data_IF_332156198366
#
_entry.id   IF_332156198366
#
_cell.length_a   1.000
_cell.length_b   1.000
_cell.length_c   1.000
_cell.angle_alpha   90.00
_cell.angle_beta   90.00
_cell.angle_gamma   90.00
#
_symmetry.space_group_name_H-M   'P 1'
#
loop_
_entity.id
_entity.type
_entity.pdbx_description
1 polymer ?
#
# COMPACT_ATOMS: atom_id res chain seq x y z
N UNK A 1 -6.80 -42.62 16.55
CA UNK A 1 -8.11 -41.72 17.87
C UNK A 1 -7.48 -40.08 16.94
N UNK A 2 -6.12 -40.36 17.22
CA UNK A 2 -5.17 -38.65 16.99
C UNK A 2 -5.50 -38.12 15.04
N UNK A 3 -5.80 -39.01 14.19
CA UNK A 3 -5.73 -38.37 12.93
C UNK A 3 -7.54 -38.06 12.47
N UNK A 4 -8.04 -38.20 13.15
CA UNK A 4 -9.33 -37.87 12.93
C UNK A 4 -10.04 -36.23 13.80
N UNK A 5 -9.08 -35.78 14.99
CA UNK A 5 -9.51 -35.10 15.37
C UNK A 5 -8.33 -33.93 14.61
N UNK A 6 -7.41 -34.32 14.44
CA UNK A 6 -6.24 -33.50 13.27
C UNK A 6 -7.14 -32.81 11.86
N UNK A 7 -7.88 -33.77 11.45
CA UNK A 7 -8.86 -33.56 9.89
C UNK A 7 -10.04 -32.83 10.11
N UNK A 8 -10.25 -33.01 11.27
CA UNK A 8 -11.89 -32.03 11.91
C UNK A 8 -11.07 -30.64 12.12
N UNK A 9 -10.45 -30.41 12.68
CA UNK A 9 -9.41 -29.11 12.93
C UNK A 9 -8.78 -28.41 11.39
N UNK A 10 -8.45 -29.53 10.54
CA UNK A 10 -8.12 -28.52 9.41
C UNK A 10 -9.48 -27.95 8.25
N UNK A 11 -10.35 -29.20 8.54
CA UNK A 11 -11.49 -28.78 7.72
C UNK A 11 -12.35 -27.73 8.21
N UNK A 12 -12.41 -27.44 9.27
CA UNK A 12 -12.96 -26.14 10.22
C UNK A 12 -12.04 -24.94 9.88
N UNK A 13 -11.19 -25.00 9.94
CA UNK A 13 -10.33 -24.05 9.35
C UNK A 13 -10.41 -23.07 8.05
N UNK A 14 -10.44 -24.19 7.01
CA UNK A 14 -10.40 -23.77 5.53
C UNK A 14 -11.91 -23.46 5.46
N UNK A 15 -13.09 -24.07 6.11
CA UNK A 15 -14.47 -23.21 6.01
C UNK A 15 -14.50 -22.22 6.26
N UNK A 16 -13.70 -22.05 7.59
CA UNK A 16 -13.25 -20.26 8.17
C UNK A 16 -13.07 -19.75 6.95
N UNK A 17 -11.96 -19.77 6.55
CA UNK A 17 -11.44 -18.95 5.26
C UNK A 17 -12.21 -18.53 4.39
N UNK A 18 -12.70 -19.87 3.80
CA UNK A 18 -13.67 -19.50 2.54
C UNK A 18 -14.79 -18.21 3.07
N UNK A 19 -15.26 -18.74 4.29
CA UNK A 19 -16.27 -17.62 4.72
C UNK A 19 -16.29 -16.29 4.75
N UNK A 20 -14.80 -16.30 5.41
CA UNK A 20 -14.14 -14.51 5.21
C UNK A 20 -13.87 -14.25 3.93
N UNK A 21 -13.29 -14.82 3.12
CA UNK A 21 -12.80 -14.65 1.83
C UNK A 21 -14.22 -14.39 0.91
N UNK A 22 -15.36 -14.72 1.23
CA UNK A 22 -16.85 -14.76 0.16
C UNK A 22 -17.46 -13.19 0.85
N UNK A 23 -17.12 -13.10 2.21
CA UNK A 23 -17.66 -11.91 2.91
C UNK A 23 -16.72 -10.48 2.37
N UNK A 24 -15.42 -10.38 2.00
CA UNK A 24 -14.80 -9.98 1.87
C UNK A 24 -14.85 -9.30 0.22
N UNK A 25 -15.05 -10.46 -0.52
CA UNK A 25 -15.48 -10.31 -2.26
C UNK A 25 -16.92 -9.34 -2.36
N UNK A 26 -17.71 -10.28 -1.35
CA UNK A 26 -19.16 -9.75 -1.64
C UNK A 26 -18.61 -7.81 -0.88
N UNK A 27 -17.95 -7.93 -0.19
CA UNK A 27 -17.45 -6.51 0.44
C UNK A 27 -17.26 -5.56 -0.78
N UNK A 28 -15.97 -5.95 -1.36
CA UNK A 28 -15.36 -5.25 -2.53
C UNK A 28 -16.51 -5.01 -3.67
N UNK A 29 -17.87 -6.05 -4.33
CA UNK A 29 -18.28 -5.82 -5.21
C UNK A 29 -19.17 -4.76 -5.12
N UNK A 30 -19.69 -4.50 -3.37
CA UNK A 30 -20.72 -3.49 -3.31
C UNK A 30 -20.28 -2.29 -3.39
N UNK A 31 -18.90 -2.49 -2.76
CA UNK A 31 -17.85 -1.03 -2.74
C UNK A 31 -17.48 -0.37 -4.43
N UNK A 32 -17.60 -1.48 -5.80
CA UNK A 32 -16.95 -1.20 -6.61
C UNK A 32 -18.40 -1.10 -7.35
N UNK A 33 -19.33 -1.14 -7.24
CA UNK A 33 -20.58 -0.71 -7.60
C UNK A 33 -21.10 0.82 -6.96
N UNK A 34 -20.32 1.15 -6.02
CA UNK A 34 -20.70 2.24 -5.31
C UNK A 34 -19.67 3.04 -5.80
N UNK A 35 -18.43 2.78 -6.01
CA UNK A 35 -17.26 3.69 -6.40
C UNK A 35 -17.27 4.01 -8.21
N UNK A 36 -18.14 3.12 -8.51
CA UNK A 36 -18.55 3.55 -10.07
C UNK A 36 -19.73 4.62 -10.64
N UNK A 37 -20.39 4.41 -9.82
CA UNK A 37 -21.55 5.77 -9.70
C UNK A 37 -20.61 6.85 -9.69
N UNK A 38 -19.80 7.27 -8.37
CA UNK A 38 -18.76 8.01 -8.34
C UNK A 38 -17.57 7.97 -9.31
N UNK A 39 -17.75 7.42 -10.53
CA UNK A 39 -16.47 7.38 -10.83
C UNK A 39 -15.42 8.62 -11.45
N UNK A 40 -16.38 9.45 -11.63
CA UNK A 40 -15.77 10.81 -11.97
C UNK A 40 -15.28 11.99 -10.97
N UNK A 41 -16.10 11.85 -10.04
CA UNK A 41 -15.73 12.36 -8.38
C UNK A 41 -14.09 12.03 -8.22
N UNK A 42 -13.72 10.93 -8.23
CA UNK A 42 -12.93 9.78 -8.00
C UNK A 42 -11.43 10.13 -8.78
N UNK A 43 -12.02 10.31 -10.48
CA UNK A 43 -11.17 10.65 -11.32
C UNK A 43 -10.72 11.64 -10.89
N UNK A 44 -11.21 12.55 -10.72
CA UNK A 44 -10.87 14.43 -10.42
C UNK A 44 -10.36 14.13 -8.89
N UNK A 45 -10.46 13.30 -8.10
CA UNK A 45 -9.65 13.64 -7.03
C UNK A 45 -8.03 12.92 -7.41
N UNK A 46 -8.63 11.95 -8.14
CA UNK A 46 -6.89 11.39 -8.57
C UNK A 46 -5.71 12.15 -9.61
N UNK A 47 -6.59 13.26 -9.86
CA UNK A 47 -6.24 13.69 -11.12
C UNK A 47 -5.27 15.26 -10.14
N UNK A 48 -5.93 15.70 -9.41
CA UNK A 48 -6.14 16.81 -8.54
C UNK A 48 -4.26 17.22 -8.30
N UNK A 49 -3.61 16.53 -7.93
CA UNK A 49 -1.97 16.54 -7.71
C UNK A 49 -1.42 17.01 -9.10
N UNK A 50 -1.82 16.45 -9.93
CA UNK A 50 -1.00 17.10 -11.62
C UNK A 50 -2.08 18.55 -11.80
N UNK A 51 -3.03 18.30 -11.43
CA UNK A 51 -3.96 19.71 -11.97
C UNK A 51 -3.42 21.06 -11.05
N UNK A 52 -2.95 20.99 -9.98
CA UNK A 52 -2.26 21.98 -8.89
C UNK A 52 -0.74 21.98 -9.20
N UNK A 53 0.07 21.01 -9.92
CA UNK A 53 1.55 21.06 -9.94
C UNK A 53 1.23 21.66 -10.94
N UNK A 54 0.81 21.91 -12.02
CA UNK A 54 0.69 22.84 -13.64
C UNK A 54 -0.13 24.23 -13.35
N UNK A 55 -0.93 24.31 -12.63
CA UNK A 55 -1.78 25.63 -11.95
C UNK A 55 -1.12 26.92 -12.60
N UNK A 56 0.28 26.85 -12.00
CA UNK A 56 0.97 27.88 -12.21
C UNK A 56 1.73 28.62 -14.12
N UNK A 57 0.93 27.33 -14.77
CA UNK A 57 1.88 27.92 -15.85
C UNK A 57 0.95 28.11 -17.14
N UNK A 58 0.96 29.13 -17.44
CA UNK A 58 0.28 29.57 -18.17
C UNK A 58 0.25 28.76 -19.91
N UNK A 59 0.74 27.38 -19.96
CA UNK A 59 0.17 26.87 -21.47
C UNK A 59 -0.98 26.02 -20.75
N UNK A 60 -1.64 25.73 -21.67
CA UNK A 60 -2.95 25.26 -22.02
C UNK A 60 -2.58 23.87 -21.92
N UNK A 61 -2.31 22.99 -20.36
CA UNK A 61 -2.16 21.98 -20.37
C UNK A 61 -3.21 21.14 -20.00
N UNK A 62 -3.44 19.53 -20.13
CA UNK A 62 -4.55 18.44 -20.65
C UNK A 62 -4.05 17.73 -19.98
N UNK A 63 -4.66 16.80 -19.84
CA UNK A 63 -4.54 15.40 -20.14
C UNK A 63 -4.75 14.71 -21.04
N UNK A 64 -4.42 13.91 -22.10
CA UNK A 64 -4.38 12.86 -23.47
C UNK A 64 -4.83 11.85 -23.24
N UNK A 65 -5.84 11.73 -24.28
CA UNK A 65 -6.30 10.15 -24.03
C UNK A 65 -6.21 9.68 -25.79
N UNK A 66 -6.08 8.50 -26.02
CA UNK A 66 -5.25 8.22 -27.69
C UNK A 66 -6.15 6.81 -27.84
N UNK A 67 -6.87 6.50 -27.34
CA UNK A 67 -8.11 5.51 -28.02
C UNK A 67 -9.41 5.44 -27.46
N UNK A 68 -10.34 5.35 -28.00
CA UNK A 68 -11.67 6.11 -28.20
C UNK A 68 -12.20 5.11 -27.06
N UNK A 69 -11.50 3.64 -26.43
CA UNK A 69 -12.09 3.35 -25.31
C UNK A 69 -11.46 3.63 -23.99
N UNK A 70 -10.59 4.37 -23.80
CA UNK A 70 -9.41 4.55 -23.28
C UNK A 70 -10.38 4.82 -21.89
N UNK A 71 -11.17 5.93 -21.91
CA UNK A 71 -11.78 6.94 -21.01
C UNK A 71 -12.83 5.70 -19.88
N UNK A 72 -13.25 5.30 -20.45
CA UNK A 72 -14.32 4.48 -20.03
C UNK A 72 -13.74 3.11 -19.44
N UNK A 73 -12.75 2.53 -20.32
CA UNK A 73 -12.10 1.64 -19.31
C UNK A 73 -11.33 2.10 -17.87
N UNK A 74 -10.53 3.28 -18.32
CA UNK A 74 -10.02 4.33 -17.02
C UNK A 74 -11.03 4.62 -15.84
N UNK A 75 -12.57 5.28 -15.96
CA UNK A 75 -13.75 4.96 -15.25
C UNK A 75 -13.57 3.23 -14.48
N UNK A 76 -13.84 2.37 -15.06
CA UNK A 76 -13.63 1.10 -14.50
C UNK A 76 -12.45 1.00 -13.69
N UNK A 77 -11.63 0.98 -14.09
CA UNK A 77 -10.05 0.80 -13.15
C UNK A 77 -9.90 1.76 -11.93
N UNK A 78 -10.52 2.70 -12.09
CA UNK A 78 -10.45 3.66 -11.07
C UNK A 78 -11.57 3.15 -10.18
N UNK A 79 -12.21 2.64 -10.63
CA UNK A 79 -13.69 2.65 -9.57
C UNK A 79 -13.30 1.16 -8.62
N UNK A 80 -12.59 0.22 -9.86
CA UNK A 80 -11.91 -1.14 -9.33
C UNK A 80 -11.36 -0.77 -8.25
N UNK A 81 -10.06 0.04 -8.47
CA UNK A 81 -9.06 0.45 -7.53
C UNK A 81 -9.63 1.08 -6.23
N UNK A 82 -10.29 1.70 -6.65
CA UNK A 82 -10.51 2.72 -5.28
C UNK A 82 -11.85 1.96 -4.41
N UNK A 83 -12.27 0.48 -4.94
CA UNK A 83 -13.40 -0.43 -3.74
C UNK A 83 -12.24 -1.16 -3.58
N UNK A 84 -11.05 -1.68 -4.13
CA UNK A 84 -9.95 -2.70 -3.73
C UNK A 84 -9.18 -1.48 -2.30
N UNK A 85 -9.18 -0.49 -2.47
CA UNK A 85 -7.75 0.04 -2.01
C UNK A 85 -8.75 0.68 -1.00
N UNK A 86 -10.17 0.84 0.03
CA UNK A 86 -11.14 0.82 0.81
C UNK A 86 -11.65 -0.21 1.36
N UNK A 87 -11.52 -1.32 0.55
CA UNK A 87 -12.00 -2.64 0.89
C UNK A 87 -10.47 -3.40 1.82
N UNK A 88 -9.27 -3.01 1.33
CA UNK A 88 -8.00 -3.93 1.68
C UNK A 88 -7.88 -4.03 2.76
N UNK A 89 -8.12 -2.67 3.78
CA UNK A 89 -8.28 -2.77 5.34
C UNK A 89 -8.84 -3.74 6.00
N UNK A 90 -9.80 -3.89 5.73
CA UNK A 90 -11.04 -4.59 5.66
C UNK A 90 -10.36 -6.64 5.56
N UNK A 91 -10.37 -6.36 4.35
CA UNK A 91 -9.73 -8.05 3.93
C UNK A 91 -8.64 -8.36 4.77
N UNK A 92 -7.48 -7.57 5.23
CA UNK A 92 -6.25 -7.29 5.63
C UNK A 92 -6.61 -8.13 7.19
N UNK A 93 -7.83 -6.68 7.97
CA UNK A 93 -8.31 -7.41 8.87
C UNK A 93 -9.29 -9.07 9.27
N UNK A 94 -9.63 -9.61 8.16
CA UNK A 94 -10.26 -10.73 8.05
C UNK A 94 -8.79 -11.85 7.80
N UNK A 95 -7.93 -11.50 7.16
CA UNK A 95 -6.47 -12.07 7.34
C UNK A 95 -6.18 -12.19 8.40
N UNK A 96 -5.51 -11.29 9.40
CA UNK A 96 -5.53 -11.15 10.84
C UNK A 96 -6.14 -12.19 11.78
N UNK A 97 -7.62 -11.57 11.46
CA UNK A 97 -8.64 -12.61 12.19
C UNK A 97 -8.11 -14.03 12.06
N UNK A 98 -8.09 -14.42 10.55
CA UNK A 98 -7.82 -15.66 10.40
C UNK A 98 -6.41 -16.63 10.84
N UNK A 99 -5.38 -15.73 10.82
CA UNK A 99 -4.05 -15.91 11.06
C UNK A 99 -4.09 -16.53 13.04
N UNK A 100 -4.36 -15.27 13.27
CA UNK A 100 -4.89 -15.15 14.70
C UNK A 100 -5.09 -16.21 15.74
N UNK A 101 -6.06 -16.97 15.95
CA UNK A 101 -6.40 -18.19 16.56
C UNK A 101 -5.69 -19.22 16.25
N UNK A 102 -4.73 -19.50 15.43
CA UNK A 102 -3.93 -20.16 15.20
C UNK A 102 -2.86 -20.13 16.06
N UNK A 103 -2.29 -19.11 16.42
CA UNK A 103 -0.90 -18.13 16.92
C UNK A 103 -1.02 -18.82 18.36
N UNK A 104 -2.72 -18.37 18.95
CA UNK A 104 -2.69 -17.61 20.30
C UNK A 104 -4.12 -17.88 21.37
N UNK A 105 -4.31 -19.51 21.36
CA UNK A 105 -5.66 -19.69 22.53
C UNK A 105 -5.83 -19.03 23.41
N UNK A 106 -4.78 -18.17 23.82
CA UNK A 106 -5.22 -17.32 25.34
C UNK A 106 -5.06 -16.21 25.06
N UNK A 107 -4.79 -15.09 24.00
CA UNK A 107 -4.66 -13.79 24.21
C UNK A 107 -5.26 -12.78 22.93
N UNK A 108 -6.73 -13.13 22.92
CA UNK A 108 -7.60 -12.48 21.89
C UNK A 108 -7.63 -10.62 22.20
N UNK A 109 -7.17 -10.09 23.14
CA UNK A 109 -7.03 -9.23 23.40
C UNK A 109 -5.68 -8.52 22.44
N UNK A 110 -4.26 -9.01 22.73
CA UNK A 110 -3.23 -8.32 22.05
C UNK A 110 -3.42 -8.44 20.94
N UNK A 111 -4.69 -8.92 19.85
CA UNK A 111 -4.61 -9.01 18.52
C UNK A 111 -5.47 -7.73 18.00
N UNK A 112 -6.17 -7.24 19.22
CA UNK A 112 -7.02 -5.85 19.14
C UNK A 112 -6.26 -4.53 18.29
N UNK A 113 -5.11 -4.02 19.07
CA UNK A 113 -4.46 -3.26 18.96
C UNK A 113 -3.67 -2.88 16.79
N UNK A 114 -3.77 -4.37 16.54
CA UNK A 114 -2.88 -4.43 15.23
C UNK A 114 -4.31 -4.68 14.59
N UNK A 115 -5.27 -5.33 14.59
CA UNK A 115 -6.67 -4.60 14.02
C UNK A 115 -6.82 -3.55 13.89
N UNK A 116 -6.92 -2.41 14.51
CA UNK A 116 -6.99 -0.82 14.67
C UNK A 116 -5.75 -0.39 13.96
N UNK A 117 -4.70 -0.90 13.74
CA UNK A 117 -3.49 -0.15 13.43
C UNK A 117 -3.27 -0.16 11.81
N UNK A 118 -3.98 -1.67 11.70
CA UNK A 118 -3.84 -1.69 9.98
C UNK A 118 -4.71 -0.93 9.22
N UNK A 119 -6.04 -0.62 8.92
CA UNK A 119 -6.91 0.07 8.16
C UNK A 119 -5.24 1.94 8.31
N UNK A 120 -5.67 2.53 9.68
CA UNK A 120 -4.82 3.34 9.98
C UNK A 120 -2.99 3.77 9.34
N UNK A 121 -2.43 3.17 9.56
CA UNK A 121 -1.11 2.57 8.68
C UNK A 121 -0.88 2.53 6.68
N UNK A 122 -2.61 1.90 6.52
CA UNK A 122 -2.49 1.70 5.33
C UNK A 122 -3.57 3.00 4.69
N UNK A 123 -4.35 3.86 5.10
CA UNK A 123 -4.58 5.09 4.64
C UNK A 123 -3.53 6.05 4.58
N UNK A 124 -2.50 5.79 5.62
CA UNK A 124 -0.96 6.89 6.20
C UNK A 124 -0.36 6.62 4.93
N UNK A 125 -0.32 5.18 4.50
CA UNK A 125 0.74 5.06 3.14
C UNK A 125 0.12 6.08 2.03
N UNK A 126 -1.30 5.57 2.05
CA UNK A 126 -1.46 6.14 0.37
C UNK A 126 -2.10 7.72 0.73
N UNK A 127 -2.30 7.99 1.73
CA UNK A 127 -1.98 9.69 2.02
C UNK A 127 -0.27 10.37 1.87
N UNK A 128 0.54 9.61 2.14
CA UNK A 128 1.70 10.47 2.23
C UNK A 128 2.10 10.21 0.59
N UNK A 129 1.78 8.73 -0.32
CA UNK A 129 2.23 9.39 -1.89
C UNK A 129 1.05 10.21 -2.53
N UNK A 130 -0.44 10.53 -1.85
CA UNK A 130 -0.92 11.53 -2.62
C UNK A 130 -0.37 12.83 -2.37
N UNK A 131 -0.13 13.16 -1.07
CA UNK A 131 0.73 15.01 -0.85
C UNK A 131 1.71 14.99 -0.65
N UNK A 132 2.37 13.59 -0.76
CA UNK A 132 3.99 14.43 -0.77
C UNK A 132 4.76 13.42 -1.98
N UNK A 133 4.84 12.39 -2.27
CA UNK A 133 5.11 11.67 -3.54
C UNK A 133 4.99 11.95 -4.90
N UNK A 134 3.51 12.15 -4.73
CA UNK A 134 3.31 12.77 -6.43
C UNK A 134 3.35 14.14 -6.80
N UNK A 135 3.41 15.12 -5.87
CA UNK A 135 3.52 16.50 -6.22
C UNK A 135 5.11 16.60 -6.58
N UNK A 136 5.95 15.82 -6.14
CA UNK A 136 7.43 15.33 -5.82
C UNK A 136 7.82 15.22 -7.38
N UNK A 137 6.99 14.08 -7.86
CA UNK A 137 7.55 13.20 -8.59
C UNK A 137 7.32 14.18 -9.93
N UNK A 138 5.67 14.77 -10.07
CA UNK A 138 5.04 15.55 -11.22
C UNK A 138 6.35 16.24 -10.97
N UNK A 139 6.12 17.54 -10.29
CA UNK A 139 7.77 18.30 -10.44
C UNK A 139 9.09 18.07 -11.02
N UNK A 140 9.46 16.94 -10.67
CA UNK A 140 10.85 16.63 -11.35
C UNK A 140 10.48 16.40 -12.62
N UNK A 141 9.05 15.60 -13.25
CA UNK A 141 8.95 15.05 -14.81
C UNK A 141 9.09 16.53 -15.50
N UNK A 142 8.12 17.98 -14.77
CA UNK A 142 8.11 18.73 -15.59
C UNK A 142 8.91 19.76 -15.79
N UNK A 143 10.28 19.44 -14.59
CA UNK A 143 12.07 19.65 -14.61
C UNK A 143 12.16 19.40 -16.50
N UNK A 144 12.03 18.13 -17.10
CA UNK A 144 12.76 18.08 -18.15
C UNK A 144 12.04 18.84 -19.55
N UNK A 145 11.04 19.66 -19.33
CA UNK A 145 10.65 20.55 -20.10
C UNK A 145 11.24 21.45 -20.99
N UNK A 146 11.44 22.10 -21.81
CA UNK A 146 12.31 22.68 -22.46
C UNK A 146 11.17 23.56 -23.49
N UNK A 147 12.00 24.83 -23.35
CA UNK A 147 11.30 25.78 -24.85
C UNK A 147 11.61 26.13 -25.60
N UNK A 148 12.40 25.30 -26.07
CA UNK A 148 13.63 25.19 -27.70
C UNK A 148 14.74 26.03 -27.53
N UNK A 149 15.14 26.89 -26.46
CA UNK A 149 15.89 27.98 -26.75
C UNK A 149 17.11 27.31 -26.79
N UNK A 150 17.57 26.12 -25.98
CA UNK A 150 18.69 25.09 -26.08
C UNK A 150 18.61 24.14 -27.38
N UNK A 151 17.76 23.77 -27.63
CA UNK A 151 17.12 22.50 -28.87
C UNK A 151 16.35 23.33 -29.85
N UNK A 152 16.97 22.81 -30.63
CA UNK A 152 15.77 22.83 -31.77
C UNK A 152 14.41 22.84 -31.72
N UNK A 153 14.10 21.96 -31.01
CA UNK A 153 12.30 21.94 -30.76
C UNK A 153 12.04 21.56 -29.38
N UNK A 154 10.76 22.80 -29.21
CA UNK A 154 10.55 22.87 -27.62
C UNK A 154 10.24 20.97 -27.33
N UNK A 155 10.28 20.73 -25.63
CA UNK A 155 9.63 19.49 -25.06
C UNK A 155 8.86 19.74 -24.05
N UNK A 156 7.81 19.18 -24.62
CA UNK A 156 6.70 19.68 -23.41
C UNK A 156 6.18 17.93 -23.06
N UNK A 157 5.84 18.34 -21.61
CA UNK A 157 4.98 16.75 -20.82
C UNK A 157 3.44 16.76 -21.42
N UNK A 158 3.19 16.17 -22.56
CA UNK A 158 1.95 15.53 -22.42
C UNK A 158 1.15 14.31 -21.96
N UNK A 159 0.94 14.53 -20.81
CA UNK A 159 1.01 13.01 -19.74
C UNK A 159 -0.70 12.27 -20.35
N UNK A 160 -0.30 10.93 -21.14
CA UNK A 160 -1.93 10.08 -20.48
C UNK A 160 -2.46 9.85 -19.44
N UNK A 161 -3.54 10.14 -20.04
CA UNK A 161 -4.97 10.10 -18.52
C UNK A 161 -4.42 8.44 -17.84
N UNK A 162 -4.77 7.25 -18.77
CA UNK A 162 -4.25 5.85 -18.27
C UNK A 162 -2.88 5.70 -17.92
N UNK A 163 -1.85 6.48 -18.40
CA UNK A 163 -0.71 5.79 -17.37
C UNK A 163 -0.26 6.61 -16.36
N UNK A 164 -0.61 8.28 -16.45
CA UNK A 164 -1.15 8.72 -15.09
C UNK A 164 -1.62 8.10 -14.16
N UNK A 165 -2.64 7.93 -14.12
CA UNK A 165 -3.72 6.85 -13.04
C UNK A 165 -2.86 5.57 -12.99
N UNK A 166 -2.39 5.15 -13.64
CA UNK A 166 -1.74 3.70 -13.21
C UNK A 166 -0.74 3.74 -12.70
N UNK A 167 0.03 5.12 -12.67
CA UNK A 167 1.24 5.36 -11.76
C UNK A 167 0.76 5.44 -10.33
N UNK A 168 -0.13 6.60 -10.30
CA UNK A 168 -0.74 7.26 -8.88
C UNK A 168 -1.72 5.95 -8.25
N UNK A 169 -2.14 5.27 -9.25
CA UNK A 169 -2.69 3.89 -8.32
C UNK A 169 -1.81 2.89 -8.04
N UNK A 170 -0.87 2.44 -8.49
CA UNK A 170 0.02 1.42 -8.28
C UNK A 170 0.67 2.17 -6.82
N UNK A 171 1.73 3.21 -7.21
CA UNK A 171 2.21 3.54 -5.91
C UNK A 171 1.26 3.88 -4.33
N UNK A 172 0.20 4.22 -5.16
CA UNK A 172 -1.09 4.17 -3.33
C UNK A 172 -0.87 3.29 -2.77
N UNK A 173 -0.94 2.18 -3.69
CA UNK A 173 -1.75 0.24 -3.37
C UNK A 173 -0.49 -0.16 -2.93
N UNK A 174 0.81 0.15 -3.36
CA UNK A 174 2.05 -0.28 -3.01
C UNK A 174 2.33 0.46 -1.68
N UNK A 175 2.48 2.05 -1.38
CA UNK A 175 2.77 2.00 0.10
C UNK A 175 1.73 1.68 1.28
N UNK A 176 0.05 1.58 0.92
CA UNK A 176 -0.56 1.02 1.69
C UNK A 176 -0.22 -0.19 2.25
N UNK A 177 0.36 -1.25 1.29
CA UNK A 177 0.40 -2.69 2.07
C UNK A 177 1.78 -2.21 2.27
N UNK A 178 2.95 -1.41 1.81
CA UNK A 178 4.89 -1.39 2.62
C UNK A 178 4.15 -1.01 3.63
N UNK A 179 3.30 -0.37 4.03
CA UNK A 179 2.83 0.24 5.72
C UNK A 179 2.82 -0.40 6.66
N UNK A 180 1.79 -2.08 5.98
CA UNK A 180 1.52 -3.15 6.76
C UNK A 180 3.15 -3.62 7.62
N UNK A 181 4.20 -3.25 7.22
CA UNK A 181 5.52 -3.76 7.46
C UNK A 181 5.73 -3.32 9.08
N UNK A 182 5.48 -3.00 9.37
CA UNK A 182 5.74 -3.29 11.59
C UNK A 182 4.43 -3.74 11.88
N UNK A 183 3.45 -4.04 11.51
CA UNK A 183 2.47 -4.87 11.66
C UNK A 183 2.84 -6.28 11.80
N UNK A 184 3.12 -6.74 10.53
CA UNK A 184 3.78 -8.18 10.04
C UNK A 184 4.62 -8.63 10.98
N UNK A 185 6.24 -7.63 11.05
CA UNK A 185 6.83 -8.12 11.59
C UNK A 185 6.83 -8.26 13.42
N UNK A 186 6.03 -7.69 13.54
CA UNK A 186 6.04 -7.33 15.17
C UNK A 186 4.38 -8.35 15.52
N UNK A 187 3.73 -9.32 14.50
CA UNK A 187 3.04 -10.16 14.48
C UNK A 187 3.88 -11.69 14.92
N UNK A 188 5.09 -11.74 13.66
CA UNK A 188 6.34 -12.28 13.48
C UNK A 188 7.24 -12.61 14.68
N UNK A 189 7.25 -11.47 15.39
CA UNK A 189 8.29 -11.39 16.98
C UNK A 189 7.46 -11.64 17.90
N UNK A 190 6.05 -12.27 17.62
CA UNK A 190 4.86 -12.50 19.08
C UNK A 190 5.01 -14.38 18.94
N UNK A 191 5.05 -14.69 17.55
CA UNK A 191 5.32 -15.82 17.67
C UNK A 191 6.65 -16.62 17.35
N UNK A 192 7.70 -15.85 17.83
CA UNK A 192 8.99 -16.15 18.32
C UNK A 192 9.74 -16.95 16.72
N UNK A 193 9.10 -16.09 15.62
CA UNK A 193 9.80 -16.51 14.13
C UNK A 193 10.99 -15.55 14.15
N UNK A 194 11.07 -13.96 14.57
CA UNK A 194 11.89 -12.77 14.60
C UNK A 194 12.08 -12.59 15.84
N UNK A 195 13.57 -11.91 15.95
CA UNK A 195 13.47 -11.22 17.12
C UNK A 195 14.38 -9.86 16.70
N UNK A 196 14.68 -8.92 17.31
CA UNK A 196 15.24 -7.09 17.70
C UNK A 196 16.35 -7.31 17.07
N UNK A 197 17.66 -8.90 17.20
CA UNK A 197 18.71 -9.15 16.96
C UNK A 197 18.95 -9.05 15.03
N UNK A 198 18.05 -10.55 14.95
CA UNK A 198 17.86 -11.01 13.38
C UNK A 198 17.73 -9.39 12.63
N UNK A 199 16.68 -8.62 12.46
CA UNK A 199 15.90 -7.74 12.17
C UNK A 199 17.54 -6.97 11.89
N UNK A 200 18.02 -6.23 13.17
CA UNK A 200 19.56 -5.50 13.04
C UNK A 200 20.64 -6.04 12.15
N UNK A 201 20.92 -7.65 12.31
CA UNK A 201 22.03 -7.80 11.19
C UNK A 201 21.13 -8.19 10.06
N UNK A 202 20.03 -7.75 9.77
CA UNK A 202 19.87 -8.05 7.86
C UNK A 202 19.33 -6.48 7.58
N UNK A 203 19.39 -5.74 8.45
CA UNK A 203 19.28 -4.39 7.70
C UNK A 203 20.04 -4.22 6.44
N UNK A 204 21.35 -4.67 6.10
CA UNK A 204 21.93 -4.30 4.68
C UNK A 204 21.05 -5.10 3.56
N UNK A 205 20.57 -5.93 3.74
CA UNK A 205 19.81 -6.88 3.07
C UNK A 205 18.50 -6.38 2.72
N UNK A 206 18.41 -5.44 3.51
CA UNK A 206 16.56 -5.20 3.44
C UNK A 206 16.77 -3.72 3.13
N UNK A 207 17.76 -2.91 2.83
CA UNK A 207 17.93 -1.84 2.32
C UNK A 207 18.11 -1.70 1.11
N UNK A 208 18.59 -2.86 0.75
CA UNK A 208 19.00 -3.25 -0.77
C UNK A 208 17.61 -3.47 -1.26
N UNK A 209 16.50 -4.62 -0.72
CA UNK A 209 14.92 -5.08 -0.76
C UNK A 209 14.50 -3.52 -1.23
N UNK A 210 14.35 -3.27 -0.21
CA UNK A 210 13.34 -1.27 0.00
C UNK A 210 13.85 -1.05 -1.87
N UNK A 211 15.29 -0.28 -2.31
CA UNK A 211 15.80 -0.16 -3.24
C UNK A 211 15.06 -0.45 -4.39
N UNK A 212 15.02 -1.93 -4.45
CA UNK A 212 14.61 -2.61 -5.79
C UNK A 212 13.25 -2.71 -5.89
N UNK A 213 12.75 -2.90 -4.57
CA UNK A 213 11.34 -2.28 -4.39
C UNK A 213 11.00 -1.28 -5.15
N UNK A 214 11.24 -0.21 -4.32
CA UNK A 214 11.36 1.56 -4.92
C UNK A 214 11.51 1.34 -6.41
N UNK A 215 12.97 0.90 -7.22
CA UNK A 215 12.73 0.69 -8.99
C UNK A 215 11.97 0.23 -9.63
N UNK A 216 11.36 -0.71 -8.88
CA UNK A 216 10.27 -1.74 -9.48
C UNK A 216 9.15 -1.05 -9.75
N UNK A 217 8.92 -0.06 -8.45
CA UNK A 217 7.17 0.27 -8.83
C UNK A 217 7.41 1.97 -9.02
N UNK A 218 8.50 2.63 -9.18
CA UNK A 218 8.78 4.01 -9.69
C UNK A 218 8.90 3.96 -11.15
N UNK A 219 8.63 4.81 -11.64
CA UNK A 219 9.72 5.38 -13.29
C UNK A 219 10.94 5.32 -13.00
N UNK A 220 12.21 5.31 -13.47
CA UNK A 220 13.42 5.34 -13.45
C UNK A 220 13.96 6.56 -12.94
N UNK A 221 13.77 7.09 -12.12
CA UNK A 221 14.21 8.33 -11.72
C UNK A 221 14.59 8.44 -10.15
N UNK A 222 15.70 8.94 -9.97
CA UNK A 222 16.27 9.05 -8.77
C UNK A 222 15.39 9.44 -7.56
N UNK A 223 14.50 10.37 -8.04
CA UNK A 223 14.08 11.42 -7.17
C UNK A 223 12.87 10.64 -5.77
N UNK A 224 11.62 10.05 -7.09
CA UNK A 224 10.87 9.14 -6.83
C UNK A 224 10.86 8.20 -5.88
N UNK A 225 11.86 7.39 -6.30
CA UNK A 225 13.03 5.84 -5.82
C UNK A 225 13.65 6.64 -4.67
N UNK A 226 14.02 7.20 -4.71
CA UNK A 226 14.61 8.35 -3.02
C UNK A 226 13.62 8.41 -2.17
N UNK A 227 12.34 9.05 -2.60
CA UNK A 227 11.18 9.73 -2.18
C UNK A 227 10.72 8.38 -1.53
N UNK A 228 10.67 7.27 -2.20
CA UNK A 228 9.78 6.14 -1.85
C UNK A 228 10.88 5.17 -1.02
N UNK A 229 12.23 5.33 -1.25
CA UNK A 229 12.95 4.06 0.35
C UNK A 229 13.15 4.91 1.07
N UNK A 230 13.06 5.94 1.54
CA UNK A 230 13.11 6.88 2.75
C UNK A 230 11.41 6.23 3.37
N UNK A 231 10.58 6.72 3.45
CA UNK A 231 9.90 6.42 4.12
C UNK A 231 9.97 4.38 4.46
N UNK A 232 9.63 3.57 3.61
CA UNK A 232 10.20 2.35 3.92
C UNK A 232 11.13 2.16 5.20
N UNK A 233 12.09 2.76 5.05
CA UNK A 233 13.45 2.50 5.67
C UNK A 233 13.24 2.65 7.09
N UNK A 234 12.31 4.13 7.71
CA UNK A 234 11.78 5.00 8.48
C UNK A 234 11.04 3.39 9.51
N UNK A 235 10.02 3.24 8.25
CA UNK A 235 9.19 2.24 8.52
C UNK A 235 9.60 0.96 9.53
N UNK A 236 10.82 0.56 8.42
CA UNK A 236 11.32 -0.66 8.97
C UNK A 236 12.11 -0.68 10.61
N UNK A 237 12.74 0.19 10.18
CA UNK A 237 13.55 0.93 11.93
C UNK A 237 12.34 1.06 12.88
N UNK A 238 10.93 1.81 12.35
CA UNK A 238 9.48 1.59 14.03
C UNK A 238 9.54 0.22 13.87
N UNK A 239 9.83 -0.70 13.02
CA UNK A 239 9.01 -2.39 13.51
C UNK A 239 10.63 -2.91 14.44
N UNK A 240 11.41 -2.38 13.82
CA UNK A 240 12.62 -3.37 14.83
C UNK A 240 12.39 -2.37 16.69
N UNK A 241 11.89 -1.30 16.43
CA UNK A 241 11.43 -0.87 18.13
C UNK A 241 10.13 -1.43 18.49
N UNK A 242 9.27 -1.58 17.54
CA UNK A 242 8.22 -2.23 18.06
C UNK A 242 8.30 -3.88 18.60
N UNK A 243 9.23 -4.50 17.81
CA UNK A 243 9.29 -5.82 18.09
C UNK A 243 10.44 -6.09 19.26
N UNK A 244 11.37 -5.26 19.34
CA UNK A 244 12.06 -4.81 20.89
C UNK A 244 11.15 -4.97 22.24
N UNK A 245 10.31 -3.85 21.83
CA UNK A 245 9.34 -3.82 22.61
C UNK A 245 8.04 -4.97 23.32
N UNK A 246 7.75 -5.36 22.16
CA UNK A 246 7.56 -6.99 22.60
C UNK A 246 8.10 -8.25 23.32
N UNK A 247 9.59 -7.81 23.10
CA UNK A 247 10.82 -8.66 23.25
C UNK A 247 10.73 -8.71 25.04
N UNK A 248 10.82 -7.31 25.15
CA UNK A 248 11.03 -7.31 26.95
C UNK A 248 9.83 -7.67 27.34
N UNK A 249 8.57 -6.86 27.04
CA UNK A 249 7.30 -7.49 27.74
C UNK A 249 6.91 -8.79 28.05
N UNK A 250 7.55 -9.83 27.11
CA UNK A 250 7.72 -11.17 26.77
C UNK A 250 8.17 -11.91 28.18
N UNK A 251 10.12 -11.05 28.51
CA UNK A 251 10.64 -11.53 29.31
C UNK A 251 9.80 -11.27 30.69
N UNK A 252 9.64 -10.04 30.93
CA UNK A 252 8.63 -9.47 32.29
C UNK A 252 7.61 -10.43 32.82
N UNK A 253 7.27 -11.12 31.85
CA UNK A 253 5.95 -12.08 31.71
C UNK A 253 6.91 -13.32 32.12
N UNK A 254 7.77 -13.93 31.81
CA UNK A 254 8.22 -15.15 31.78
C UNK A 254 8.81 -15.20 33.50
N UNK A 255 9.65 -14.03 33.76
CA UNK A 255 10.01 -13.56 35.42
C UNK A 255 9.35 -13.46 36.14
N UNK A 256 7.77 -13.24 36.37
CA UNK A 256 6.78 -12.91 36.89
C UNK A 256 6.04 -14.12 37.34
#
# INVERSE_FOLDING_TARGET
MSNEENEGGFVSHLTELRKRLIHSFIFLIIFFVICYIFAEHIYGFLVDPYAQAVKDDESDRRLIFTALQETFLTYIKVSFFTAFFVTCPFILMQIWKFIAPGLYKHEKVAILPYLVLTPILFFLGGTLVYYLIMPLAIKFFLSFESTGLSTSLPIQLEAKVNEYLSLVMKLIFAFGISFQLPIVLSLLARIGVVDSQFLKERRKYVVVIIFAAAALLTPPDPITQIGLAIPLLILYELSIFSVKFIENKNLEKTDA
#
